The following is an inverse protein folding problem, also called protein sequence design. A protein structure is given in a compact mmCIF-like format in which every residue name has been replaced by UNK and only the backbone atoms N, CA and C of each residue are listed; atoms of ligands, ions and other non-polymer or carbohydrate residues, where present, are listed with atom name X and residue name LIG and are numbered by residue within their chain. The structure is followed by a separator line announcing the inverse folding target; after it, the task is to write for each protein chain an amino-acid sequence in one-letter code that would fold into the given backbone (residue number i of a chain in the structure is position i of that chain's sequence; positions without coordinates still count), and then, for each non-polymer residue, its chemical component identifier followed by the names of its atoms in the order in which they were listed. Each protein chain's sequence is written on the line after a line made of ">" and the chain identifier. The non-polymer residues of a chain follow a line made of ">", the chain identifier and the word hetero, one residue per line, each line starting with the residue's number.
data_IF_708409610277
#
_entry.id   IF_708409610277
#
_cell.length_a   1.000
_cell.length_b   1.000
_cell.length_c   1.000
_cell.angle_alpha   90.00
_cell.angle_beta   90.00
_cell.angle_gamma   90.00
#
_symmetry.space_group_name_H-M   'P 1'
#
loop_
_entity.id
_entity.type
_entity.pdbx_description
1 polymer ?
#
# COMPACT_ATOMS: atom_id res chain seq x y z
N UNK A 1 28.88 22.11 9.95
CA UNK A 1 29.58 21.02 10.75
C UNK A 1 28.07 20.31 10.10
N UNK A 2 27.94 19.31 9.17
CA UNK A 2 26.61 18.75 8.75
C UNK A 2 26.37 17.12 9.86
N UNK A 3 25.59 17.02 10.97
CA UNK A 3 25.44 15.67 11.43
C UNK A 3 24.55 14.99 10.95
N UNK A 4 25.05 14.02 10.49
CA UNK A 4 23.85 12.92 10.04
C UNK A 4 23.66 12.05 11.08
N UNK A 5 22.54 12.03 11.92
CA UNK A 5 22.00 10.65 12.19
C UNK A 5 21.59 9.63 11.72
N UNK A 6 22.96 8.85 12.04
CA UNK A 6 22.40 7.01 11.70
C UNK A 6 21.87 6.26 13.24
N UNK A 7 20.88 6.19 13.29
CA UNK A 7 20.09 5.56 14.23
C UNK A 7 20.56 3.74 13.44
N UNK A 8 20.68 3.04 14.65
CA UNK A 8 21.00 1.86 14.30
C UNK A 8 19.26 1.11 14.59
N UNK A 9 19.38 0.34 13.48
CA UNK A 9 18.23 -0.27 13.75
C UNK A 9 18.10 -1.44 14.61
N UNK A 10 17.95 -1.64 15.86
CA UNK A 10 18.59 -2.34 17.20
C UNK A 10 17.65 -3.08 17.11
N UNK A 11 16.67 -3.62 16.75
CA UNK A 11 15.93 -5.14 16.41
C UNK A 11 15.17 -4.79 15.22
N UNK A 12 15.23 -6.73 14.33
CA UNK A 12 14.21 -6.57 13.91
C UNK A 12 12.94 -6.88 14.42
N UNK A 13 11.72 -6.43 13.72
CA UNK A 13 10.58 -6.34 14.25
C UNK A 13 9.81 -7.77 12.62
N UNK A 14 9.23 -8.76 13.79
CA UNK A 14 8.72 -9.60 12.54
C UNK A 14 7.33 -8.78 11.81
N UNK A 15 7.79 -8.87 10.44
CA UNK A 15 6.56 -8.65 9.42
C UNK A 15 5.23 -8.99 9.89
N UNK A 16 4.05 -7.98 9.59
CA UNK A 16 2.99 -8.16 9.85
C UNK A 16 2.21 -8.82 8.59
N UNK A 17 3.16 -8.92 7.59
CA UNK A 17 2.75 -9.34 5.99
C UNK A 17 3.54 -10.05 5.73
N UNK A 18 2.42 -11.09 5.28
CA UNK A 18 3.18 -12.50 4.42
C UNK A 18 2.61 -12.55 2.94
N UNK A 19 3.58 -12.41 2.19
CA UNK A 19 4.67 -12.66 2.60
C UNK A 19 5.23 -10.95 2.98
N UNK A 20 6.51 -10.31 3.48
CA UNK A 20 7.11 -9.25 3.96
C UNK A 20 7.12 -8.53 2.70
N UNK A 21 6.97 -6.91 2.98
CA UNK A 21 6.41 -6.36 1.65
C UNK A 21 8.32 -6.05 1.47
N UNK A 22 8.69 -6.80 0.35
CA UNK A 22 11.12 -6.27 -0.13
C UNK A 22 10.31 -5.42 -1.12
N UNK A 23 9.53 -5.11 -1.88
CA UNK A 23 9.13 -4.18 -3.36
C UNK A 23 7.72 -3.72 -3.00
N UNK A 24 8.26 -2.21 -2.18
CA UNK A 24 7.16 -1.52 -2.05
C UNK A 24 7.77 -0.44 -3.13
N UNK A 25 7.34 0.33 -3.93
CA UNK A 25 6.94 1.58 -5.12
C UNK A 25 6.09 2.75 -4.53
N UNK A 26 5.41 2.73 -4.04
CA UNK A 26 4.36 3.78 -3.91
C UNK A 26 3.59 3.87 -2.29
N UNK A 27 3.65 5.25 -2.05
CA UNK A 27 2.94 5.46 -0.56
C UNK A 27 1.87 6.45 -0.82
N UNK A 28 0.30 6.49 -1.20
CA UNK A 28 -0.68 6.76 -0.84
C UNK A 28 -1.07 7.29 0.56
N UNK A 29 -1.37 8.71 0.38
CA UNK A 29 -1.89 9.00 1.55
C UNK A 29 -2.31 10.34 1.39
N UNK A 30 -3.62 10.53 2.47
CA UNK A 30 -4.31 12.09 2.08
C UNK A 30 -4.31 12.66 4.47
N UNK A 31 -3.96 13.51 4.20
CA UNK A 31 -3.93 14.35 5.89
C UNK A 31 -4.96 13.62 6.58
N UNK A 32 -6.23 13.91 6.36
CA UNK A 32 -7.18 13.56 7.10
C UNK A 32 -7.96 12.36 7.31
N UNK A 33 -6.94 11.11 6.33
CA UNK A 33 -7.83 9.90 6.11
C UNK A 33 -7.27 9.16 7.46
N UNK A 34 -7.57 7.87 7.61
CA UNK A 34 -7.26 7.36 8.74
C UNK A 34 -6.49 5.90 7.89
N UNK A 35 -6.52 6.13 6.72
CA UNK A 35 -5.88 4.92 6.23
C UNK A 35 -4.39 5.52 5.72
N UNK A 36 -3.35 4.84 4.95
CA UNK A 36 -2.18 5.11 4.25
C UNK A 36 -2.33 3.36 3.36
N UNK A 37 -1.82 3.86 2.06
CA UNK A 37 -1.69 2.70 1.09
C UNK A 37 -1.07 2.50 0.79
N UNK A 38 0.13 1.43 0.76
CA UNK A 38 1.16 1.22 -0.07
C UNK A 38 1.12 -0.01 -1.37
N UNK A 39 1.79 0.82 -2.36
CA UNK A 39 1.94 -0.06 -3.53
C UNK A 39 2.74 -0.97 -3.75
N UNK A 40 2.86 -2.02 -3.82
CA UNK A 40 4.10 -3.27 -4.43
C UNK A 40 4.04 -3.47 -6.07
N UNK A 41 5.54 -3.78 -6.68
CA UNK A 41 6.07 -4.33 -7.82
C UNK A 41 4.76 -4.91 -7.96
N UNK A 42 4.84 -6.63 -7.46
CA UNK A 42 3.75 -7.41 -7.23
C UNK A 42 2.72 -7.15 -7.10
N UNK A 43 2.37 -5.70 -7.64
CA UNK A 43 0.47 -5.62 -7.87
C UNK A 43 -0.59 -5.78 -6.39
N UNK A 44 0.15 -5.47 -5.42
CA UNK A 44 -0.47 -5.56 -3.94
C UNK A 44 -0.62 -4.02 -3.52
N UNK A 45 -1.68 -4.40 -2.98
CA UNK A 45 -2.03 -2.27 -2.61
C UNK A 45 -2.09 -2.86 -0.89
N UNK A 46 -1.81 -2.53 0.07
CA UNK A 46 -1.81 -2.59 1.92
C UNK A 46 -2.61 -1.53 1.97
N UNK A 47 -3.69 -1.53 2.53
CA UNK A 47 -4.28 -0.34 3.59
C UNK A 47 -3.72 -0.97 4.54
N UNK A 48 -3.35 0.22 5.28
CA UNK A 48 -2.45 0.54 6.68
C UNK A 48 -3.01 1.61 7.68
N UNK A 49 -3.59 1.34 8.87
CA UNK A 49 -3.52 2.59 9.98
C UNK A 49 -2.44 3.46 9.77
N UNK A 50 -2.98 4.46 10.67
CA UNK A 50 -1.55 5.50 10.35
C UNK A 50 -0.18 5.24 11.42
N UNK A 51 -0.81 4.31 12.19
CA UNK A 51 0.66 3.76 12.96
C UNK A 51 0.83 2.90 12.53
N UNK A 52 1.09 2.32 11.45
CA UNK A 52 1.52 1.19 10.22
C UNK A 52 0.70 0.16 10.39
N UNK A 53 0.15 -0.19 11.50
CA UNK A 53 -0.65 -1.34 11.43
C UNK A 53 -1.78 -2.06 9.98
N UNK A 54 -1.55 -3.33 9.69
CA UNK A 54 -2.21 -3.39 8.64
C UNK A 54 -3.43 -4.10 9.08
N UNK A 55 -4.38 -3.41 7.75
CA UNK A 55 -5.56 -3.75 8.05
C UNK A 55 -6.80 -4.29 6.62
N UNK A 56 -5.95 -4.39 5.65
CA UNK A 56 -6.38 -5.31 4.58
C UNK A 56 -4.99 -5.33 3.66
N UNK A 57 -5.08 -6.19 2.42
CA UNK A 57 -4.53 -5.99 1.45
C UNK A 57 -4.96 -6.64 0.17
N UNK A 58 -5.25 -5.96 -0.40
CA UNK A 58 -5.61 -6.16 -2.09
C UNK A 58 -4.78 -6.68 -3.57
N UNK A 59 -5.16 -8.17 -3.56
CA UNK A 59 -4.61 -8.47 -4.92
C UNK A 59 -6.38 -8.96 -5.84
N UNK A 60 -5.28 -8.88 -7.36
CA UNK A 60 -6.06 -9.13 -8.41
C UNK A 60 -6.90 -10.47 -8.13
N UNK A 61 -8.30 -9.71 -8.51
CA UNK A 61 -8.92 -11.68 -8.26
C UNK A 61 -9.35 -12.32 -9.77
N UNK A 62 -9.12 -13.90 -9.51
CA UNK A 62 -9.72 -14.31 -10.98
C UNK A 62 -10.38 -14.21 -12.00
N UNK A 63 -9.59 -13.73 -12.99
CA UNK A 63 -10.35 -13.02 -13.98
C UNK A 63 -10.01 -11.30 -14.20
N UNK A 64 -9.38 -10.71 -13.29
CA UNK A 64 -9.03 -9.09 -12.97
C UNK A 64 -8.08 -8.96 -13.73
N UNK A 65 -7.61 -7.95 -14.60
CA UNK A 65 -6.15 -7.57 -15.09
C UNK A 65 -4.83 -7.67 -14.21
N UNK A 66 -4.00 -8.71 -14.04
CA UNK A 66 -2.92 -8.53 -12.88
C UNK A 66 -2.63 -6.67 -13.01
N UNK A 67 -2.30 -6.50 -11.86
CA UNK A 67 -1.37 -5.11 -11.55
C UNK A 67 0.10 -5.22 -11.46
N UNK A 68 0.52 -6.89 -11.52
CA UNK A 68 2.34 -6.73 -11.55
C UNK A 68 2.51 -5.63 -12.22
N UNK A 69 4.09 -5.42 -12.16
CA UNK A 69 4.85 -4.09 -12.61
C UNK A 69 4.01 -2.53 -11.88
N UNK A 70 2.75 -2.32 -10.76
CA UNK A 70 3.12 -1.48 -10.39
C UNK A 70 3.77 -0.26 -10.27
N UNK A 71 3.75 0.89 -10.98
CA UNK A 71 4.41 2.06 -10.79
C UNK A 71 4.23 3.01 -9.77
N UNK A 72 2.82 3.27 -9.93
CA UNK A 72 2.18 4.31 -8.91
C UNK A 72 0.71 3.80 -8.76
N UNK A 73 0.47 4.88 -7.35
CA UNK A 73 -0.85 4.49 -7.10
C UNK A 73 -1.45 6.14 -6.01
N UNK A 74 -2.79 6.45 -6.36
CA UNK A 74 -3.14 7.25 -6.24
C UNK A 74 -4.34 6.96 -5.57
N UNK A 75 -5.26 6.94 -4.40
CA UNK A 75 -6.06 5.75 -3.31
C UNK A 75 -6.89 7.58 -3.11
N UNK A 76 -8.46 7.62 -3.31
CA UNK A 76 -9.04 8.33 -2.99
C UNK A 76 -10.02 7.30 -2.25
N UNK A 77 -9.99 7.49 -1.17
CA UNK A 77 -9.84 7.15 -0.02
C UNK A 77 -11.53 7.26 0.43
N UNK A 78 -11.88 8.12 0.34
CA UNK A 78 -13.56 8.76 0.28
C UNK A 78 -14.35 7.72 -0.34
N UNK A 79 -13.91 7.76 -2.10
CA UNK A 79 -14.65 6.99 -2.90
C UNK A 79 -14.48 5.21 -2.52
N UNK A 80 -13.13 4.78 -2.11
CA UNK A 80 -12.88 3.51 -2.31
C UNK A 80 -12.16 3.00 -3.34
N UNK A 81 -12.04 4.05 -4.26
CA UNK A 81 -11.00 4.15 -5.51
C UNK A 81 -9.49 4.45 -5.61
N UNK A 82 -8.91 3.45 -6.23
CA UNK A 82 -7.28 3.37 -6.67
C UNK A 82 -7.50 3.62 -7.98
N UNK A 83 -6.55 4.76 -8.04
CA UNK A 83 -5.91 4.83 -9.60
C UNK A 83 -4.43 4.17 -9.70
N UNK A 84 -3.95 3.23 -10.42
CA UNK A 84 -2.98 2.41 -10.43
C UNK A 84 -2.25 2.06 -11.77
N UNK A 85 -1.27 3.09 -11.65
CA UNK A 85 -0.55 3.33 -12.91
C UNK A 85 0.69 1.87 -12.76
N UNK A 86 0.52 1.18 -13.84
CA UNK A 86 1.30 -0.38 -14.14
C UNK A 86 2.21 0.27 -15.63
N UNK A 87 3.21 -0.76 -15.29
CA UNK A 87 3.73 -0.71 -17.03
C UNK A 87 2.96 -1.25 -18.38
N UNK A 88 1.83 -1.30 -17.88
CA UNK A 88 0.99 -2.10 -19.13
C UNK A 88 -0.08 -0.84 -19.19
N UNK A 89 -0.25 0.66 -18.10
CA UNK A 89 -1.67 1.09 -18.37
C UNK A 89 -1.74 1.54 -16.62
N UNK A 90 -2.90 2.61 -17.11
CA UNK A 90 -3.75 2.85 -15.76
C UNK A 90 -5.10 2.07 -15.73
N UNK A 91 -5.04 1.54 -14.72
CA UNK A 91 -6.37 0.97 -14.14
C UNK A 91 -7.07 1.94 -12.88
N UNK A 92 -8.41 1.95 -12.94
CA UNK A 92 -9.29 2.17 -11.85
C UNK A 92 -9.63 1.04 -11.07
N UNK A 93 -9.54 0.81 -9.40
CA UNK A 93 -9.78 -0.40 -9.25
C UNK A 93 -10.58 0.13 -7.94
N UNK A 94 -11.85 -0.76 -7.67
CA UNK A 94 -12.92 -0.15 -6.78
C UNK A 94 -11.98 -1.22 -5.41
N UNK A 95 -11.51 -0.32 -4.26
CA UNK A 95 -11.13 -0.80 -2.86
C UNK A 95 -12.10 -1.40 -2.13
N UNK A 96 -12.76 -2.50 -1.71
CA UNK A 96 -13.12 -3.05 -0.48
C UNK A 96 -13.20 -1.87 1.04
N UNK A 97 -14.01 -2.06 1.31
CA UNK A 97 -14.79 -0.89 2.81
C UNK A 97 -13.91 -2.03 3.81
N UNK A 98 -12.91 -1.23 4.72
CA UNK A 98 -12.60 -1.91 5.85
C UNK A 98 -13.63 -2.68 6.30
N UNK A 99 -12.91 -3.80 7.13
CA UNK A 99 -13.56 -4.42 8.27
C UNK A 99 -13.98 -3.63 9.31
N UNK A 100 -15.28 -4.19 9.58
CA UNK A 100 -16.15 -3.65 11.14
C UNK A 100 -15.13 -3.92 12.09
N UNK A 101 -14.62 -2.46 12.86
CA UNK A 101 -13.85 -2.32 14.03
C UNK A 101 -12.36 -2.12 14.05
N UNK A 102 -12.09 -2.11 12.59
CA UNK A 102 -10.76 -2.04 12.25
C UNK A 102 -10.38 -0.57 12.52
#
# INVERSE_FOLDING_TARGET
>A
MLSYYRGALETEAKAQIDPPVSDAVALSQQPERPYRYIGTRSGRILRLRTDGTLVQQFVSGGGAPSLDGLLDVAVDDVQGLAYVLTERGLFLVRLPAPPVGS
#
